data_IF_856772681635
#
_entry.id   IF_856772681635
#
_cell.length_a   1.000
_cell.length_b   1.000
_cell.length_c   1.000
_cell.angle_alpha   90.00
_cell.angle_beta   90.00
_cell.angle_gamma   90.00
#
_symmetry.space_group_name_H-M   'P 1'
#
loop_
_entity.id
_entity.type
_entity.pdbx_description
1 polymer ?
#
# COMPACT_ATOMS: atom_id res chain seq x y z
N UNK A 1 -1.26 -23.37 22.66
CA UNK A 1 -0.35 -23.00 21.14
C UNK A 1 0.84 -21.95 21.79
N UNK A 2 2.14 -22.29 22.18
CA UNK A 2 3.14 -21.16 22.31
C UNK A 2 3.35 -20.81 20.49
N UNK A 3 3.05 -19.58 20.31
CA UNK A 3 3.44 -18.79 19.01
C UNK A 3 5.09 -18.78 19.70
N UNK A 4 6.17 -19.46 18.77
CA UNK A 4 7.34 -18.77 18.85
C UNK A 4 7.04 -17.64 17.45
N UNK A 5 7.23 -16.35 18.27
CA UNK A 5 7.75 -15.35 17.80
C UNK A 5 8.87 -15.06 17.36
N UNK A 6 9.75 -15.51 16.48
CA UNK A 6 10.87 -14.82 16.23
C UNK A 6 10.81 -13.74 15.39
N UNK A 7 10.58 -12.20 15.83
CA UNK A 7 10.01 -11.30 15.21
C UNK A 7 11.68 -10.74 14.28
N UNK A 8 11.58 -10.91 13.04
CA UNK A 8 12.68 -10.57 12.31
C UNK A 8 12.48 -9.06 12.31
N UNK A 9 13.44 -8.52 12.04
CA UNK A 9 14.07 -7.62 11.99
C UNK A 9 13.89 -6.96 10.47
N UNK A 10 13.08 -5.84 10.18
CA UNK A 10 13.18 -5.68 8.97
C UNK A 10 14.86 -5.39 8.48
N UNK A 11 14.66 -6.16 7.43
CA UNK A 11 15.99 -6.16 6.47
C UNK A 11 16.00 -5.77 4.96
N UNK A 12 17.68 -5.49 4.76
CA UNK A 12 17.60 -4.52 4.21
C UNK A 12 17.51 -5.69 2.29
N UNK A 13 17.41 -6.71 2.93
CA UNK A 13 17.11 -8.20 1.67
C UNK A 13 15.32 -7.62 1.40
N UNK A 14 14.67 -7.19 1.50
CA UNK A 14 13.76 -6.70 1.58
C UNK A 14 13.58 -5.96 0.18
N UNK A 15 14.11 -4.84 0.46
CA UNK A 15 14.16 -4.56 -0.77
C UNK A 15 15.41 -4.90 -2.05
N UNK A 16 15.98 -5.64 -1.89
CA UNK A 16 16.26 -6.70 -2.95
C UNK A 16 15.06 -7.87 -3.45
N UNK A 17 14.64 -8.11 -2.74
CA UNK A 17 13.51 -9.24 -2.95
C UNK A 17 12.46 -8.39 -3.93
N UNK A 18 11.90 -7.12 -3.51
CA UNK A 18 11.28 -6.53 -4.12
C UNK A 18 11.84 -5.56 -5.61
N UNK A 19 12.98 -5.93 -5.70
CA UNK A 19 13.59 -5.21 -6.88
C UNK A 19 12.84 -5.73 -8.09
N UNK A 20 12.77 -4.62 -8.88
CA UNK A 20 11.53 -4.66 -10.13
C UNK A 20 10.46 -5.47 -10.30
N UNK A 21 9.97 -4.93 -9.13
CA UNK A 21 8.15 -6.04 -8.65
C UNK A 21 7.53 -4.71 -8.34
N UNK A 22 6.25 -4.61 -8.66
CA UNK A 22 4.94 -4.18 -7.98
C UNK A 22 4.69 -4.62 -7.27
N UNK A 23 4.43 -3.76 -6.16
CA UNK A 23 3.32 -4.21 -5.01
C UNK A 23 1.98 -3.54 -4.56
N UNK A 24 1.27 -4.10 -4.57
CA UNK A 24 -0.14 -3.51 -4.70
C UNK A 24 -0.67 -3.57 -2.99
N UNK A 25 -1.40 -2.66 -2.35
CA UNK A 25 -2.39 -2.97 -1.45
C UNK A 25 -3.67 -2.43 -1.57
N UNK A 26 -4.40 -3.73 -1.47
CA UNK A 26 -5.88 -2.96 -2.26
C UNK A 26 -7.18 -3.23 -1.27
N UNK A 27 -7.83 -1.93 -0.70
CA UNK A 27 -8.37 -2.04 0.95
C UNK A 27 -8.98 -0.87 1.17
N UNK A 28 -9.46 -1.06 2.54
CA UNK A 28 -9.74 0.14 3.18
C UNK A 28 -8.78 1.27 3.52
N UNK A 29 -8.99 1.82 4.51
CA UNK A 29 -7.81 2.39 5.83
C UNK A 29 -7.04 1.73 6.58
N UNK A 30 -7.07 0.41 6.58
CA UNK A 30 -6.82 -0.46 7.40
C UNK A 30 -5.20 -0.56 5.96
N UNK A 31 -5.72 -1.26 5.06
CA UNK A 31 -4.81 -1.19 3.99
C UNK A 31 -3.78 -0.19 3.22
N UNK A 32 -4.81 1.15 3.33
CA UNK A 32 -3.62 2.20 3.67
C UNK A 32 -2.20 2.31 4.39
N UNK A 33 -2.69 2.44 5.96
CA UNK A 33 -2.23 2.05 7.40
C UNK A 33 -0.84 1.44 6.90
N UNK A 34 -0.93 0.14 6.47
CA UNK A 34 0.11 -1.11 6.02
C UNK A 34 1.04 -0.79 5.01
N UNK A 35 0.22 -0.20 3.76
CA UNK A 35 1.20 0.40 3.13
C UNK A 35 1.83 1.77 3.48
N UNK A 36 1.34 2.72 4.03
CA UNK A 36 2.35 3.86 4.72
C UNK A 36 3.48 3.11 5.52
N UNK A 37 2.85 2.02 6.23
CA UNK A 37 3.98 1.91 7.64
C UNK A 37 5.35 1.22 6.22
N UNK A 38 4.75 0.30 5.51
CA UNK A 38 5.43 -0.08 4.48
C UNK A 38 6.51 0.69 3.72
N UNK A 39 6.29 1.67 3.09
CA UNK A 39 6.52 2.49 2.19
C UNK A 39 7.80 3.21 3.12
N UNK A 40 7.72 3.44 4.66
CA UNK A 40 8.26 4.22 5.96
C UNK A 40 9.21 3.53 5.93
N UNK A 41 9.22 2.33 6.42
CA UNK A 41 10.28 0.84 6.68
C UNK A 41 11.13 1.40 5.38
N UNK A 42 10.65 1.08 3.63
CA UNK A 42 11.38 1.17 3.01
C UNK A 42 12.24 2.39 2.85
N UNK A 43 11.99 3.09 2.90
CA UNK A 43 12.48 4.53 2.62
C UNK A 43 13.27 5.00 3.48
N UNK A 44 13.42 3.86 4.66
CA UNK A 44 14.34 4.46 5.74
C UNK A 44 16.00 3.96 5.56
N UNK A 45 15.53 2.37 4.31
CA UNK A 45 16.65 1.60 4.35
C UNK A 45 17.31 1.73 2.99
N UNK A 46 16.89 3.22 2.09
CA UNK A 46 16.77 3.34 0.24
C UNK A 46 17.90 4.77 0.76
N UNK A 47 19.54 5.01 0.62
CA UNK A 47 20.21 5.63 0.55
C UNK A 47 19.84 7.18 0.19
N UNK A 48 19.40 7.23 -0.84
CA UNK A 48 19.12 8.11 -1.31
C UNK A 48 17.55 8.85 -1.62
N UNK A 49 17.21 9.49 -0.95
CA UNK A 49 15.21 10.18 -0.61
C UNK A 49 15.06 10.40 -2.05
N UNK A 50 16.03 11.03 -2.52
CA UNK A 50 15.30 11.53 -4.17
C UNK A 50 15.12 10.63 -4.71
N UNK A 51 15.86 9.67 -4.94
CA UNK A 51 15.22 8.68 -5.82
C UNK A 51 14.06 7.54 -5.28
N UNK A 52 13.37 8.62 -4.49
CA UNK A 52 11.78 7.69 -4.37
C UNK A 52 10.84 8.64 -4.65
N UNK A 53 9.97 9.03 -5.24
CA UNK A 53 8.78 9.89 -5.53
C UNK A 53 7.27 8.83 -5.50
N UNK A 54 6.12 9.66 -5.84
CA UNK A 54 4.82 9.58 -6.16
C UNK A 54 4.97 9.99 -7.22
N UNK A 55 4.49 8.98 -8.33
CA UNK A 55 4.12 9.33 -9.85
C UNK A 55 4.00 9.61 -10.33
N UNK A 56 2.56 10.04 -10.13
CA UNK A 56 1.89 11.61 -10.37
C UNK A 56 2.28 12.36 -10.06
N UNK A 57 3.01 12.69 -9.13
CA UNK A 57 3.06 14.19 -8.44
C UNK A 57 2.22 14.42 -7.50
N UNK A 58 1.26 13.76 -6.92
CA UNK A 58 0.11 13.54 -5.58
C UNK A 58 0.94 14.10 -4.69
N UNK A 59 0.17 14.58 -3.50
CA UNK A 59 0.41 15.32 -2.38
C UNK A 59 -0.45 13.89 -1.54
N UNK A 60 0.20 13.13 -0.72
CA UNK A 60 0.10 12.09 0.14
C UNK A 60 -1.57 12.46 1.13
N UNK A 61 -2.85 12.51 0.52
CA UNK A 61 -4.37 12.98 1.19
C UNK A 61 -4.93 11.80 2.11
N UNK A 62 -5.57 11.97 2.90
CA UNK A 62 -6.19 10.89 3.36
C UNK A 62 -7.36 10.04 2.32
N UNK A 63 -7.63 11.32 1.79
CA UNK A 63 -9.03 10.84 1.03
C UNK A 63 -8.70 10.42 -0.73
N UNK A 64 -7.24 9.95 -1.24
CA UNK A 64 -6.95 9.94 -2.02
C UNK A 64 -7.17 7.96 -2.15
N UNK A 65 -7.95 7.76 -3.55
CA UNK A 65 -8.44 6.58 -4.18
C UNK A 65 -6.96 5.68 -4.56
N UNK A 66 -6.07 6.77 -5.03
CA UNK A 66 -4.88 5.60 -5.35
C UNK A 66 -3.52 6.53 -5.14
N UNK A 67 -2.40 6.20 -4.90
CA UNK A 67 -1.18 6.11 -4.81
C UNK A 67 -0.55 5.30 -5.36
N UNK A 68 1.04 6.05 -5.93
CA UNK A 68 1.73 5.06 -6.41
C UNK A 68 3.55 5.23 -6.30
N UNK A 69 4.09 4.93 -5.10
CA UNK A 69 5.02 5.70 -5.02
C UNK A 69 6.13 4.07 -5.90
N UNK A 70 7.16 4.90 -6.26
CA UNK A 70 8.64 3.97 -6.97
C UNK A 70 9.58 4.86 -6.37
N UNK A 71 10.79 3.85 -6.08
CA UNK A 71 11.96 3.98 -6.07
C UNK A 71 12.96 3.64 -7.23
N UNK A 72 13.25 4.38 -7.50
CA UNK A 72 14.63 4.71 -9.13
C UNK A 72 15.77 3.48 -8.34
N UNK A 73 16.45 3.35 -7.54
CA UNK A 73 17.76 2.15 -7.22
C UNK A 73 17.33 1.10 -7.60
N UNK A 74 16.17 0.70 -6.98
CA UNK A 74 15.45 -0.84 -7.16
C UNK A 74 14.55 -0.96 -7.77
N UNK A 75 13.68 0.02 -8.75
CA UNK A 75 12.93 -0.25 -9.83
C UNK A 75 11.54 -0.86 -8.91
N UNK A 76 11.12 -0.94 -8.06
CA UNK A 76 10.30 -1.37 -7.10
C UNK A 76 9.13 -0.27 -7.32
N UNK A 77 7.66 -0.77 -7.21
CA UNK A 77 6.85 0.44 -7.18
C UNK A 77 5.68 -0.14 -5.61
N UNK A 78 5.31 0.52 -5.09
CA UNK A 78 4.26 0.21 -3.85
C UNK A 78 3.30 1.27 -4.09
N UNK A 79 2.07 0.57 -4.17
CA UNK A 79 1.15 0.86 -4.87
C UNK A 79 -0.45 1.03 -3.87
N UNK A 80 -1.07 1.61 -3.86
CA UNK A 80 -2.39 1.54 -2.96
C UNK A 80 -3.67 2.31 -3.77
N UNK A 81 -5.16 1.31 -3.68
CA UNK A 81 -5.55 1.26 -3.98
C UNK A 81 -6.85 1.20 -3.10
N UNK A 82 -7.96 2.23 -3.31
CA UNK A 82 -9.08 2.19 -2.28
C UNK A 82 -10.00 1.42 -2.59
N UNK A 83 -10.52 0.12 -1.85
CA UNK A 83 -11.26 -0.92 -2.09
C UNK A 83 -11.96 -1.24 -0.85
N UNK A 84 -13.17 -0.41 -0.18
CA UNK A 84 -13.40 -0.76 0.66
C UNK A 84 -13.97 -2.15 0.93
N UNK A 85 -14.43 -2.76 0.25
CA UNK A 85 -15.68 -3.70 -0.12
C UNK A 85 -14.39 -4.92 -0.61
N UNK A 86 -13.59 -4.80 -1.40
CA UNK A 86 -12.96 -5.55 -2.89
C UNK A 86 -13.82 -6.08 -3.77
N UNK A 87 -15.24 -5.60 -3.36
CA UNK A 87 -16.23 -5.52 -4.89
C UNK A 87 -16.72 -4.11 -5.39
N UNK A 88 -17.36 -4.69 -6.24
CA UNK A 88 -17.93 -3.16 -7.01
C UNK A 88 -19.02 -3.04 -6.23
N UNK A 89 -19.29 -1.76 -5.78
CA UNK A 89 -20.51 -1.49 -4.68
C UNK A 89 -21.63 -1.16 -6.05
N UNK A 90 -22.72 -1.78 -6.24
CA UNK A 90 -23.51 -1.62 -6.69
C UNK A 90 -24.79 -1.16 -6.40
N UNK A 91 -25.75 -0.48 -7.26
CA UNK A 91 -27.36 -0.10 -6.47
C UNK A 91 -27.72 -1.53 -5.53
N UNK A 92 -28.42 -1.26 -4.83
CA UNK A 92 -29.69 -2.13 -4.19
C UNK A 92 -30.42 -2.64 -5.67
N UNK A 93 -31.08 -3.99 -5.68
CA UNK A 93 -31.87 -4.45 -6.54
C UNK A 93 -32.88 -3.60 -6.41
N UNK A 94 -33.48 -3.63 -7.46
CA UNK A 94 -35.48 -3.17 -7.76
C UNK A 94 -36.12 -3.91 -6.56
N UNK A 95 -37.22 -3.24 -5.89
CA UNK A 95 -37.67 -4.14 -4.79
C UNK A 95 -37.49 -3.98 -4.05
N UNK A 96 -36.06 -3.58 -3.58
CA UNK A 96 -35.68 -3.83 -1.91
C UNK A 96 -36.20 -3.00 -1.02
N UNK A 97 -37.06 -3.26 0.20
CA UNK A 97 -37.64 -2.43 1.34
C UNK A 97 -36.86 -1.06 1.18
N UNK A 98 -37.40 0.12 1.88
CA UNK A 98 -36.55 1.43 2.03
C UNK A 98 -36.21 1.03 3.83
N UNK A 99 -34.84 1.23 4.17
CA UNK A 99 -34.76 1.13 5.50
C UNK A 99 -35.89 2.14 6.15
N UNK A 100 -36.68 1.65 6.78
CA UNK A 100 -37.58 2.11 7.88
C UNK A 100 -36.55 3.09 9.16
#
# INVERSE_FOLDING_TARGET
>A
MKMNLTKQRFDSKMLEKLRNRRLFFVGDSIGRNQWESLLCMLSMDISNKSSIYEVNGNSITKHMSFLVFKSRDYNHTLEYYRSQFLVPQGRAPAGVPKKR
#
